data_IF_555133360737
#
_entry.id   IF_555133360737
#
_cell.length_a   1.000
_cell.length_b   1.000
_cell.length_c   1.000
_cell.angle_alpha   90.00
_cell.angle_beta   90.00
_cell.angle_gamma   90.00
#
_symmetry.space_group_name_H-M   'P 1'
#
loop_
_entity.id
_entity.type
_entity.pdbx_description
1 polymer ?
#
# COMPACT_ATOMS: atom_id res chain seq x y z
N UNK A 1 -6.23 18.91 -3.45
CA UNK A 1 -7.42 20.13 -4.00
C UNK A 1 -7.72 21.20 -2.52
N UNK A 2 -8.02 20.72 -1.35
CA UNK A 2 -8.21 21.40 -0.54
C UNK A 2 -7.12 22.10 0.24
N UNK A 3 -5.84 21.65 -0.37
CA UNK A 3 -4.14 22.50 0.43
C UNK A 3 -3.41 22.26 -0.59
N UNK A 4 -3.73 22.67 -1.65
CA UNK A 4 -2.49 23.70 -2.60
C UNK A 4 -1.34 23.56 -2.59
N UNK A 5 -0.78 23.03 -2.78
CA UNK A 5 0.76 23.12 -2.82
C UNK A 5 1.55 22.68 -1.82
N UNK A 6 0.53 21.83 -0.86
CA UNK A 6 1.34 20.43 0.18
C UNK A 6 1.40 19.43 -0.58
N UNK A 7 2.44 18.80 -0.35
CA UNK A 7 2.46 17.33 -0.72
C UNK A 7 1.68 16.62 0.14
N UNK A 8 1.00 15.81 -0.43
CA UNK A 8 -0.34 14.22 -0.29
C UNK A 8 0.47 13.07 -0.53
N UNK A 9 0.36 11.96 0.56
CA UNK A 9 0.94 10.44 0.34
C UNK A 9 -0.26 10.02 0.80
N UNK A 10 -1.61 9.54 -0.24
CA UNK A 10 -2.16 8.02 0.32
C UNK A 10 -1.03 6.71 0.36
N UNK A 11 -1.68 5.95 1.92
CA UNK A 11 -1.43 5.08 2.27
C UNK A 11 -2.45 3.98 1.66
N UNK A 12 -2.41 3.08 1.08
CA UNK A 12 -3.62 2.27 0.46
C UNK A 12 -2.46 0.44 0.29
N UNK A 13 -3.09 -0.37 0.62
CA UNK A 13 -3.24 -1.73 0.38
C UNK A 13 -3.54 -2.58 -1.32
N UNK A 14 -3.41 -3.40 -1.63
CA UNK A 14 -3.86 -4.02 -2.76
C UNK A 14 -5.09 -4.60 -3.17
N UNK A 15 -5.87 -4.98 -2.03
CA UNK A 15 -7.24 -5.07 -1.83
C UNK A 15 -7.86 -3.43 -2.07
N UNK A 16 -7.49 -2.41 -1.23
CA UNK A 16 -7.80 -0.87 -1.44
C UNK A 16 -7.59 -0.43 -2.81
N UNK A 17 -6.89 -0.72 -3.55
CA UNK A 17 -6.28 -0.19 -5.10
C UNK A 17 -7.52 -1.33 -5.81
N UNK A 18 -7.82 -2.55 -5.44
CA UNK A 18 -9.05 -2.99 -6.10
C UNK A 18 -10.43 -2.27 -5.88
N UNK A 19 -10.38 -1.46 -4.89
CA UNK A 19 -11.95 -0.65 -4.44
C UNK A 19 -12.14 0.62 -5.11
N UNK A 20 -11.07 1.02 -4.77
CA UNK A 20 -10.97 2.53 -5.06
C UNK A 20 -9.50 3.24 -5.67
N UNK A 21 -8.23 2.03 -6.35
CA UNK A 21 -7.27 2.56 -6.22
C UNK A 21 -7.64 3.70 -7.65
N UNK A 22 -8.55 3.40 -8.65
CA UNK A 22 -8.56 3.73 -10.00
C UNK A 22 -8.55 5.42 -10.05
N UNK A 23 -9.18 5.85 -8.76
CA UNK A 23 -9.18 7.50 -8.44
C UNK A 23 -7.73 8.41 -8.72
N UNK A 24 -6.93 7.46 -9.40
CA UNK A 24 -4.87 7.69 -9.03
C UNK A 24 -5.13 8.00 -10.79
N UNK A 25 -5.94 7.49 -11.52
CA UNK A 25 -6.19 7.87 -13.24
C UNK A 25 -6.55 8.87 -13.18
N UNK A 26 -7.75 9.56 -12.49
CA UNK A 26 -8.71 11.25 -12.32
C UNK A 26 -7.58 12.14 -11.73
N UNK A 27 -6.54 11.73 -10.74
CA UNK A 27 -5.47 12.64 -10.18
C UNK A 27 -4.63 12.89 -10.86
N UNK A 28 -4.24 11.56 -11.79
CA UNK A 28 -3.65 12.62 -13.33
C UNK A 28 -3.74 12.63 -13.92
N UNK A 29 -5.07 12.70 -14.71
CA UNK A 29 -6.02 13.41 -16.09
C UNK A 29 -5.64 14.75 -14.79
N UNK A 30 -5.89 15.63 -14.05
CA UNK A 30 -5.94 16.53 -13.01
C UNK A 30 -4.60 17.30 -12.70
N UNK A 31 -3.60 16.55 -12.87
CA UNK A 31 -2.44 16.71 -12.92
C UNK A 31 -2.15 17.03 -11.52
N UNK A 32 -2.66 16.25 -10.72
CA UNK A 32 -2.72 16.85 -9.47
C UNK A 32 -1.31 15.37 -8.51
N UNK A 33 -0.24 16.33 -7.61
CA UNK A 33 0.95 15.45 -8.16
C UNK A 33 0.99 14.81 -6.77
N UNK A 34 -0.33 13.71 -5.84
CA UNK A 34 -0.29 12.97 -5.05
C UNK A 34 0.87 11.74 -4.99
N UNK A 35 1.02 11.24 -3.94
CA UNK A 35 1.73 10.49 -3.85
C UNK A 35 0.99 9.11 -3.20
N UNK A 36 1.02 7.75 -4.37
CA UNK A 36 -0.22 6.46 -3.94
C UNK A 36 1.25 5.76 -3.42
N UNK A 37 1.34 5.12 -2.05
CA UNK A 37 2.05 4.51 -1.55
C UNK A 37 1.56 3.30 -1.45
N UNK A 38 1.37 2.23 -2.53
CA UNK A 38 1.18 1.12 -2.24
C UNK A 38 1.37 0.01 -1.76
N UNK A 39 1.00 -0.39 -0.86
CA UNK A 39 1.57 -1.99 -0.22
C UNK A 39 0.85 -2.76 -0.76
N UNK A 40 1.61 -3.76 -1.67
CA UNK A 40 1.40 -5.07 -2.42
C UNK A 40 2.13 -6.54 -2.07
N UNK A 41 0.72 -6.94 -1.18
CA UNK A 41 1.27 -8.12 -0.49
C UNK A 41 0.56 -9.59 -1.41
N UNK A 42 -0.46 -8.68 -2.48
CA UNK A 42 -0.78 -10.18 -2.90
C UNK A 42 -2.26 -10.65 -2.30
N UNK A 43 -2.34 -9.40 -1.16
CA UNK A 43 -3.83 -10.65 -0.30
C UNK A 43 -4.70 -8.94 0.26
N UNK A 44 -5.64 -9.40 1.07
CA UNK A 44 -6.62 -8.76 1.59
C UNK A 44 -5.77 -8.26 3.14
N UNK A 45 -5.12 -9.26 3.25
CA UNK A 45 -4.30 -9.15 5.50
C UNK A 45 -2.76 -9.61 4.60
N UNK A 46 -1.67 -9.34 5.57
CA UNK A 46 -0.76 -10.38 5.10
C UNK A 46 -0.74 -11.72 6.23
N UNK A 47 -0.03 -13.05 5.67
CA UNK A 47 -0.25 -13.62 6.62
C UNK A 47 0.02 -13.55 7.78
N UNK A 48 0.69 -13.19 8.60
CA UNK A 48 0.91 -13.27 9.37
C UNK A 48 0.28 -12.04 10.53
N UNK A 49 -0.15 -11.26 9.80
CA UNK A 49 -1.91 -10.52 10.56
C UNK A 49 -2.84 -11.73 10.54
N UNK A 50 -2.93 -12.09 9.46
CA UNK A 50 -4.13 -13.02 9.28
C UNK A 50 -4.13 -14.02 10.81
N UNK A 51 -2.95 -14.92 11.02
CA UNK A 51 -3.08 -15.85 11.95
C UNK A 51 -3.38 -15.20 13.03
N UNK A 52 -2.74 -13.81 13.06
CA UNK A 52 -2.56 -13.33 14.51
C UNK A 52 -3.62 -12.65 14.82
N UNK A 53 -4.93 -12.48 14.01
CA UNK A 53 -6.39 -11.07 14.44
C UNK A 53 -7.01 -12.59 13.94
N UNK A 54 -7.61 -13.16 13.34
CA UNK A 54 -8.75 -13.37 13.10
C UNK A 54 -8.91 -14.90 13.65
N UNK A 55 -9.78 -15.05 13.89
CA UNK A 55 -10.35 -16.61 14.93
C UNK A 55 -10.39 -17.72 13.84
N UNK A 56 -10.06 -19.44 14.86
CA UNK A 56 -9.75 -20.05 14.53
C UNK A 56 -10.71 -20.77 12.62
N UNK A 57 -11.55 -20.63 12.75
CA UNK A 57 -12.51 -20.78 11.68
C UNK A 57 -12.89 -20.42 10.15
N UNK A 58 -11.91 -18.92 10.42
CA UNK A 58 -11.63 -18.43 9.09
C UNK A 58 -10.01 -17.64 9.04
N UNK A 59 -9.52 -17.96 9.58
CA UNK A 59 -7.88 -17.37 9.83
C UNK A 59 -7.05 -18.39 8.78
N UNK A 60 -7.54 -19.79 8.44
CA UNK A 60 -7.12 -20.15 7.30
C UNK A 60 -7.83 -20.72 5.74
N UNK A 61 -9.18 -19.68 6.06
CA UNK A 61 -9.64 -18.62 4.46
C UNK A 61 -8.39 -18.27 3.44
N UNK A 62 -8.64 -18.55 2.10
CA UNK A 62 -8.01 -17.87 1.40
C UNK A 62 -8.46 -16.36 0.76
N UNK A 63 -7.65 -15.66 1.60
CA UNK A 63 -7.70 -14.13 1.19
C UNK A 63 -6.35 -13.78 0.63
N UNK A 64 -5.82 -14.66 -0.61
CA UNK A 64 -4.45 -13.98 -1.79
C UNK A 64 -6.11 -13.51 -2.65
N UNK A 65 -5.11 -12.60 -3.23
CA UNK A 65 -5.28 -12.32 -4.79
C UNK A 65 -4.17 -12.28 -5.96
N UNK A 66 -4.75 -12.16 -6.97
CA UNK A 66 -4.06 -12.84 -8.40
C UNK A 66 -2.52 -12.01 -7.75
N UNK A 67 -1.36 -12.60 -7.93
CA UNK A 67 -0.23 -12.43 -7.29
C UNK A 67 0.52 -11.41 -8.29
N UNK A 68 1.93 -11.01 -7.56
CA UNK A 68 2.49 -10.02 -8.37
C UNK A 68 2.11 -9.05 -9.40
N UNK A 69 0.92 -8.30 -9.17
CA UNK A 69 0.39 -7.01 -9.97
C UNK A 69 1.07 -6.31 -10.06
N UNK A 70 1.71 -5.95 -10.89
CA UNK A 70 2.58 -4.76 -11.55
C UNK A 70 2.00 -3.29 -11.76
N UNK A 71 0.93 -3.19 -10.78
CA UNK A 71 0.59 -1.42 -10.54
C UNK A 71 1.04 -0.72 -11.32
N UNK A 72 2.82 -0.30 -11.01
CA UNK A 72 3.53 0.43 -11.46
C UNK A 72 3.57 0.73 -12.64
N UNK A 73 3.32 -0.38 -13.28
CA UNK A 73 3.45 -0.63 -14.90
C UNK A 73 2.17 -0.35 -15.65
N UNK A 74 0.95 -0.57 -14.91
CA UNK A 74 -0.24 0.19 -15.06
C UNK A 74 -0.45 1.35 -15.04
N UNK A 75 0.13 2.19 -14.10
CA UNK A 75 0.41 2.96 -14.01
C UNK A 75 1.27 4.50 -14.65
N UNK A 76 2.38 3.75 -15.34
CA UNK A 76 3.33 4.71 -15.94
C UNK A 76 2.69 4.33 -17.54
N UNK A 77 1.79 3.63 -18.20
CA UNK A 77 0.96 3.95 -18.83
C UNK A 77 0.09 4.83 -18.94
N UNK A 78 -0.36 5.48 -17.87
CA UNK A 78 -1.62 6.49 -17.87
C UNK A 78 -0.68 8.09 -17.77
N UNK A 79 0.52 8.03 -17.37
CA UNK A 79 1.53 9.05 -17.36
C UNK A 79 2.06 9.43 -15.92
N UNK A 80 1.71 8.44 -15.07
CA UNK A 80 2.13 8.47 -13.83
C UNK A 80 4.10 8.56 -13.81
N UNK A 81 4.34 9.37 -12.68
CA UNK A 81 5.60 8.99 -12.42
C UNK A 81 5.48 7.77 -11.28
N UNK A 82 6.19 6.74 -11.87
CA UNK A 82 6.43 5.19 -11.05
C UNK A 82 7.50 4.65 -10.63
N UNK A 83 7.38 4.17 -9.33
CA UNK A 83 8.33 2.97 -8.55
C UNK A 83 8.22 1.51 -8.08
N UNK A 84 9.08 1.27 -8.02
CA UNK A 84 8.99 -0.57 -7.79
C UNK A 84 9.93 -0.59 -6.59
N UNK A 85 9.51 -1.15 -5.66
CA UNK A 85 10.33 -1.07 -4.14
C UNK A 85 10.20 -2.58 -3.83
N UNK A 86 11.13 -3.42 -3.94
CA UNK A 86 11.41 -4.73 -3.45
C UNK A 86 12.25 -4.96 -2.29
N UNK A 87 13.03 -4.06 -1.75
CA UNK A 87 13.87 -3.72 -0.79
C UNK A 87 13.47 -2.60 0.13
N UNK A 88 13.75 -2.64 1.16
CA UNK A 88 13.45 -1.60 2.19
C UNK A 88 14.45 -0.28 1.85
N UNK A 89 15.14 -0.48 1.36
CA UNK A 89 16.84 0.86 0.91
C UNK A 89 16.39 1.18 -0.22
N UNK A 90 15.44 1.27 -0.36
CA UNK A 90 14.97 1.61 -1.72
C UNK A 90 13.57 2.41 -1.72
N UNK A 91 12.93 1.97 -0.61
CA UNK A 91 12.10 3.26 -0.06
C UNK A 91 11.94 5.05 -0.22
N UNK A 92 13.06 5.03 0.68
CA UNK A 92 13.42 6.81 0.81
C UNK A 92 13.99 7.32 -0.05
N UNK A 93 14.44 6.72 -1.49
CA UNK A 93 15.29 7.01 -2.91
C UNK A 93 13.89 7.43 -3.68
N UNK A 94 13.20 6.41 -3.81
CA UNK A 94 11.42 6.33 -4.47
C UNK A 94 10.92 7.25 -4.09
N UNK A 95 10.62 7.28 -2.43
CA UNK A 95 9.57 8.72 -2.04
C UNK A 95 10.30 10.12 -2.66
N UNK A 96 11.91 10.34 -2.32
CA UNK A 96 11.97 11.50 -3.15
C UNK A 96 12.21 11.33 -4.48
N UNK A 97 12.31 10.81 -5.39
CA UNK A 97 12.21 11.03 -6.79
C UNK A 97 10.64 11.06 -6.96
N UNK A 98 9.34 10.44 -6.35
CA UNK A 98 8.10 10.61 -6.70
C UNK A 98 7.67 12.33 -5.92
N UNK A 99 8.37 12.81 -5.04
CA UNK A 99 7.97 13.96 -4.56
C UNK A 99 8.37 15.10 -4.98
N UNK A 100 9.41 15.11 -6.04
CA UNK A 100 10.32 15.88 -6.60
C UNK A 100 9.91 16.02 -8.48
N UNK A 101 8.89 14.95 -8.57
CA UNK A 101 8.63 14.82 -10.01
C UNK A 101 7.81 15.52 -10.86
N UNK A 102 7.01 16.16 -9.41
CA UNK A 102 5.53 16.73 -10.38
C UNK A 102 4.53 15.90 -10.61
N UNK A 103 4.63 14.58 -10.74
CA UNK A 103 3.19 14.27 -11.19
C UNK A 103 2.40 13.34 -10.69
N UNK A 104 1.11 12.93 -10.30
CA UNK A 104 0.63 12.03 -9.40
C UNK A 104 1.62 10.96 -9.75
N UNK A 105 1.90 10.16 -8.55
CA UNK A 105 3.09 9.34 -8.62
C UNK A 105 2.15 7.55 -8.03
N UNK A 106 2.77 6.83 -8.32
CA UNK A 106 2.78 5.08 -7.76
C UNK A 106 4.11 4.67 -7.14
N UNK A 107 3.91 4.30 -5.66
CA UNK A 107 4.98 3.43 -5.47
C UNK A 107 4.74 2.13 -4.93
N UNK A 108 4.81 1.75 -6.03
CA UNK A 108 4.40 -0.40 -5.75
C UNK A 108 5.69 -0.95 -4.38
N UNK A 109 5.26 -1.03 -3.30
CA UNK A 109 6.10 -1.61 -2.40
C UNK A 109 5.56 -3.43 -2.27
N UNK A 110 6.53 -4.29 -2.67
CA UNK A 110 6.57 -5.43 -2.59
C UNK A 110 7.14 -5.95 -0.80
N UNK A 111 6.22 -5.69 0.08
CA UNK A 111 6.30 -6.22 1.26
C UNK A 111 6.36 -7.29 1.69
N UNK A 112 7.25 -7.79 2.29
CA UNK A 112 7.11 -9.63 3.44
C UNK A 112 5.97 -10.11 3.83
N UNK A 113 4.87 -10.83 3.20
CA UNK A 113 3.42 -10.77 4.13
C UNK A 113 3.93 -11.70 5.23
N UNK A 114 4.66 -12.09 5.50
CA UNK A 114 5.12 -13.12 6.76
C UNK A 114 5.60 -12.37 7.80
N UNK A 115 5.76 -10.96 7.63
CA UNK A 115 6.42 -9.99 8.71
C UNK A 115 4.74 -9.51 9.50
N UNK A 116 4.73 -9.67 10.78
CA UNK A 116 4.24 -8.63 11.33
C UNK A 116 4.14 -7.22 11.79
N UNK A 117 3.65 -6.08 11.84
CA UNK A 117 3.89 -4.88 11.99
C UNK A 117 3.92 -4.50 13.03
N UNK A 118 5.26 -3.92 14.02
CA UNK A 118 5.54 -4.02 15.05
C UNK A 118 4.09 -3.17 15.80
N UNK A 119 3.90 -2.51 15.46
CA UNK A 119 2.20 -1.55 15.70
C UNK A 119 0.82 -2.38 16.11
N UNK A 120 0.91 -3.79 15.51
CA UNK A 120 0.29 -4.35 15.23
C UNK A 120 -0.01 -5.39 15.98
N UNK A 121 1.47 -5.89 16.38
CA UNK A 121 1.52 -7.22 17.65
C UNK A 121 1.92 -6.03 19.15
N UNK A 122 1.81 -4.75 19.09
CA UNK A 122 2.09 -4.20 19.92
C UNK A 122 0.35 -3.62 20.73
N UNK A 123 -0.53 -3.76 19.30
CA UNK A 123 -1.75 -3.41 20.01
C UNK A 123 -2.67 -5.01 20.08
N UNK A 124 -2.21 -6.20 19.52
CA UNK A 124 -2.20 -7.55 19.76
C UNK A 124 -2.29 -7.60 21.22
N UNK A 125 -1.07 -7.16 22.04
CA UNK A 125 -0.38 -7.41 23.05
C UNK A 125 -1.93 -6.67 24.48
N UNK A 126 -1.53 -5.36 23.93
CA UNK A 126 -2.55 -4.42 24.54
C UNK A 126 -3.88 -5.05 25.24
N UNK A 127 -4.70 -5.35 23.65
CA UNK A 127 -6.70 -5.88 23.88
C UNK A 127 -5.77 -7.29 24.27
N UNK A 128 -5.15 -7.95 24.51
CA UNK A 128 -5.31 -9.45 25.31
C UNK A 128 -5.33 -8.80 26.33
N UNK A 129 -4.56 -7.83 27.23
CA UNK A 129 -4.39 -7.48 28.43
C UNK A 129 -5.99 -6.75 29.08
N UNK A 130 -6.25 -6.10 28.10
CA UNK A 130 -7.92 -5.14 28.31
C UNK A 130 -9.11 -6.22 28.43
N UNK A 131 -9.00 -7.22 27.28
CA UNK A 131 -10.18 -8.17 26.94
C UNK A 131 -9.63 -9.78 27.62
N UNK A 132 -8.71 -10.13 27.62
CA UNK A 132 -8.22 -11.25 28.31
C UNK A 132 -8.19 -11.49 29.44
#
# INVERSE_FOLDING_TARGET
LARPGKQVVDLLGDGGMGIAGWDIETAAHYKIPACYLLYNNSSWMGDAAQQAILPPDVKNCDWSTLPDIRYDKIFAEMGCHTELVAEPQQLKPALERAFNSGKTSVINVIPDKTALAPQLAGRIEYYKKLFG
#
